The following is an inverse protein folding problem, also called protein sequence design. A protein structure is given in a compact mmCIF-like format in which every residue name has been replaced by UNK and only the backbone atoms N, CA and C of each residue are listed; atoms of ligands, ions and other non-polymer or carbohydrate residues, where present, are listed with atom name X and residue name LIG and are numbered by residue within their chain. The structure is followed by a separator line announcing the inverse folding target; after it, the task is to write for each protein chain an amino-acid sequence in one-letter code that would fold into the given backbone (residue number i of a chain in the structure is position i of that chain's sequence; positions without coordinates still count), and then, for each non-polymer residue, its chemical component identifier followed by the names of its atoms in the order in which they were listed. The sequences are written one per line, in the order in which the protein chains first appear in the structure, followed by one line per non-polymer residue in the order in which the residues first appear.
data_IF_851556409489
#
_entry.id   IF_851556409489
#
_cell.length_a   1.000
_cell.length_b   1.000
_cell.length_c   1.000
_cell.angle_alpha   90.00
_cell.angle_beta   90.00
_cell.angle_gamma   90.00
#
_symmetry.space_group_name_H-M   'P 1'
#
loop_
_entity.id
_entity.type
_entity.pdbx_description
1 polymer ?
#
# COMPACT_ATOMS: atom_id res chain seq x y z
N UNK A 1 57.58 28.60 -30.04
CA UNK A 1 56.60 29.74 -29.25
C UNK A 1 55.46 28.66 -30.06
N UNK A 2 54.28 28.05 -30.08
CA UNK A 2 53.68 28.10 -28.14
C UNK A 2 52.78 27.55 -28.61
N UNK A 3 52.74 26.25 -27.39
CA UNK A 3 51.88 25.47 -27.13
C UNK A 3 50.49 25.73 -26.80
N UNK A 4 49.16 25.49 -27.36
CA UNK A 4 48.05 25.69 -26.81
C UNK A 4 48.00 24.21 -26.40
N UNK A 5 47.28 24.61 -25.08
CA UNK A 5 46.71 23.98 -23.74
C UNK A 5 45.51 23.69 -24.13
N UNK A 6 45.26 22.76 -24.52
CA UNK A 6 43.36 23.14 -24.21
C UNK A 6 42.75 22.06 -22.96
N UNK A 7 42.40 22.98 -22.37
CA UNK A 7 41.86 22.35 -21.06
C UNK A 7 40.27 21.87 -20.86
N UNK A 8 40.55 20.69 -20.65
CA UNK A 8 38.98 20.39 -20.50
C UNK A 8 38.52 20.28 -18.83
N UNK A 9 37.66 21.73 -19.12
CA UNK A 9 37.11 22.02 -17.61
C UNK A 9 36.36 21.18 -17.32
N UNK A 10 36.90 20.95 -15.95
CA UNK A 10 35.90 19.56 -15.03
C UNK A 10 34.46 20.43 -14.68
N UNK A 11 33.86 19.93 -15.55
CA UNK A 11 31.60 19.73 -15.06
C UNK A 11 31.69 18.44 -14.58
N UNK A 12 32.08 18.49 -13.51
CA UNK A 12 31.49 17.76 -12.26
C UNK A 12 30.57 18.83 -11.31
N UNK A 13 29.43 18.63 -11.20
CA UNK A 13 28.96 19.25 -10.21
C UNK A 13 27.35 20.06 -10.87
N UNK A 14 26.87 19.44 -11.42
CA UNK A 14 25.33 19.59 -11.56
C UNK A 14 24.72 18.51 -10.24
N UNK A 15 24.31 19.27 -8.80
CA UNK A 15 23.58 19.10 -7.73
C UNK A 15 22.84 18.53 -8.09
N UNK A 16 22.97 16.87 -7.27
CA UNK A 16 21.85 16.69 -7.26
C UNK A 16 20.47 17.42 -6.17
N UNK A 17 20.02 18.33 -6.65
CA UNK A 17 19.84 19.54 -5.66
C UNK A 17 18.13 18.82 -5.39
N UNK A 18 17.67 17.90 -4.68
CA UNK A 18 16.22 17.62 -4.19
C UNK A 18 15.43 17.52 -5.51
N UNK A 19 15.76 16.08 -5.64
CA UNK A 19 14.45 15.01 -5.82
C UNK A 19 13.91 15.27 -3.81
N UNK A 20 12.85 15.69 -3.90
CA UNK A 20 11.77 16.10 -3.18
C UNK A 20 10.84 14.61 -2.64
N UNK A 21 11.75 13.54 -2.46
CA UNK A 21 10.49 12.41 -1.66
C UNK A 21 9.58 13.14 -1.45
N UNK A 22 8.72 13.35 -2.01
CA UNK A 22 6.99 13.31 -2.17
C UNK A 22 6.76 12.48 -1.22
N UNK A 23 6.29 12.40 0.20
CA UNK A 23 5.59 11.45 0.93
C UNK A 23 4.82 10.43 -0.16
N UNK A 24 5.62 8.88 0.16
CA UNK A 24 4.87 8.15 -0.23
C UNK A 24 3.35 8.03 -0.39
N UNK A 25 2.64 8.22 -1.13
CA UNK A 25 0.96 8.25 -0.94
C UNK A 25 0.42 7.64 0.22
N UNK A 26 -0.14 7.93 0.88
CA UNK A 26 -0.97 7.09 2.24
C UNK A 26 -0.84 5.95 2.50
N UNK A 27 -0.09 5.26 2.63
CA UNK A 27 0.04 3.88 2.72
C UNK A 27 -0.67 3.34 4.13
N UNK A 28 -1.70 2.39 4.06
CA UNK A 28 -2.16 1.50 4.95
C UNK A 28 -1.07 0.34 5.59
N UNK A 29 -0.74 -0.04 6.38
CA UNK A 29 0.39 -0.90 6.62
C UNK A 29 -0.66 -1.79 7.55
N UNK A 30 -0.18 -3.29 7.17
CA UNK A 30 -0.74 -4.23 8.02
C UNK A 30 0.37 -5.18 8.73
N UNK A 31 0.42 -5.65 9.98
CA UNK A 31 1.08 -6.08 10.65
C UNK A 31 0.92 -7.69 10.62
N UNK A 32 1.51 -8.75 10.42
CA UNK A 32 0.93 -9.94 10.12
C UNK A 32 2.13 -11.27 11.10
N UNK A 33 3.42 -10.70 11.68
CA UNK A 33 4.67 -11.37 11.47
C UNK A 33 4.31 -12.12 13.03
N UNK A 34 2.90 -11.80 13.71
CA UNK A 34 2.96 -12.54 15.16
C UNK A 34 1.74 -13.55 15.27
N UNK A 35 1.39 -13.27 13.24
CA UNK A 35 0.12 -14.69 13.27
C UNK A 35 0.41 -15.71 13.57
N UNK A 36 -0.21 -16.82 13.54
CA UNK A 36 -0.28 -18.29 13.55
C UNK A 36 -1.11 -18.71 12.07
N UNK A 37 -0.64 -18.31 10.70
CA UNK A 37 -0.94 -18.21 9.88
C UNK A 37 -1.83 -19.40 9.18
N UNK A 38 -1.16 -20.80 9.70
CA UNK A 38 -1.66 -21.89 10.32
C UNK A 38 -2.95 -22.40 10.40
N UNK A 39 -3.13 -21.68 11.65
CA UNK A 39 -4.64 -21.72 12.42
C UNK A 39 -5.84 -21.00 12.12
N UNK A 40 -7.23 -21.91 11.95
CA UNK A 40 -8.12 -20.60 11.24
C UNK A 40 -8.25 -19.59 11.84
N UNK A 41 -7.77 -19.49 13.17
CA UNK A 41 -7.83 -18.45 13.87
C UNK A 41 -7.14 -17.66 13.65
N UNK A 42 -5.58 -17.78 13.37
CA UNK A 42 -4.88 -16.40 12.91
C UNK A 42 -5.33 -15.81 11.85
N UNK A 43 -6.07 -16.62 10.57
CA UNK A 43 -6.47 -16.33 9.54
C UNK A 43 -7.45 -15.40 9.72
N UNK A 44 -8.13 -15.63 10.65
CA UNK A 44 -9.49 -14.85 10.90
C UNK A 44 -8.96 -13.27 11.49
N UNK A 45 -8.09 -13.59 12.02
CA UNK A 45 -7.13 -12.11 12.93
C UNK A 45 -6.73 -11.33 11.59
N UNK A 46 -6.25 -11.79 10.88
CA UNK A 46 -5.33 -11.24 9.72
C UNK A 46 -6.20 -10.19 8.77
N UNK A 47 -7.35 -11.19 8.59
CA UNK A 47 -8.47 -10.85 8.05
C UNK A 47 -9.50 -9.60 8.36
N UNK A 48 -9.83 -9.79 10.04
CA UNK A 48 -9.92 -8.34 10.50
C UNK A 48 -8.90 -7.53 10.34
N UNK A 49 -7.38 -7.48 10.69
CA UNK A 49 -6.69 -6.49 10.60
C UNK A 49 -6.72 -5.79 9.09
N UNK A 50 -7.01 -6.68 8.38
CA UNK A 50 -6.85 -5.87 6.69
C UNK A 50 -8.00 -4.86 6.95
N UNK A 51 -8.95 -5.46 7.27
CA UNK A 51 -10.32 -4.81 7.34
C UNK A 51 -10.08 -3.60 8.31
N UNK A 52 -9.24 -3.52 9.19
CA UNK A 52 -9.46 -2.46 10.05
C UNK A 52 -8.49 -1.30 9.58
N UNK A 53 -7.38 -2.00 8.72
CA UNK A 53 -6.32 -0.93 8.48
C UNK A 53 -6.87 0.02 7.34
N UNK A 54 -8.35 -0.94 6.34
CA UNK A 54 -8.83 -0.43 5.01
C UNK A 54 -9.88 0.58 5.69
N UNK A 55 -10.57 0.21 6.96
CA UNK A 55 -11.68 1.29 7.22
C UNK A 55 -10.96 2.51 7.62
N UNK A 56 -9.52 2.27 8.36
CA UNK A 56 -9.36 3.33 9.11
C UNK A 56 -8.22 4.38 8.54
N UNK A 57 -7.98 3.90 7.05
CA UNK A 57 -7.42 4.48 6.24
C UNK A 57 -8.37 5.50 5.50
N UNK A 58 -9.67 4.51 5.28
CA UNK A 58 -10.54 5.75 4.23
C UNK A 58 -11.18 6.62 5.15
N UNK A 59 -11.92 6.22 6.39
CA UNK A 59 -12.07 7.43 7.14
C UNK A 59 -11.06 8.26 7.56
N UNK A 60 -9.77 8.29 7.17
CA UNK A 60 -8.46 9.10 7.62
C UNK A 60 -8.28 10.39 6.31
N UNK A 61 -8.95 9.67 5.32
CA UNK A 61 -9.17 10.58 3.94
C UNK A 61 -10.07 10.34 2.95
N UNK A 62 -11.17 10.82 4.14
CA UNK A 62 -12.96 10.99 3.91
C UNK A 62 -12.89 12.38 3.58
N UNK A 63 -12.17 13.38 3.79
CA UNK A 63 -12.11 14.65 3.33
C UNK A 63 -11.12 15.39 1.88
N UNK A 64 -10.27 14.51 2.25
CA UNK A 64 -9.56 14.78 1.09
C UNK A 64 -9.84 14.02 -0.68
N UNK A 65 -10.92 13.05 -0.25
CA UNK A 65 -11.75 12.62 -1.31
C UNK A 65 -13.26 13.31 -1.15
N UNK A 66 -13.26 14.00 -2.79
CA UNK A 66 -14.81 14.81 -2.98
C UNK A 66 -16.11 14.50 -2.27
N UNK A 67 -16.37 14.86 -1.74
CA UNK A 67 -17.33 14.75 0.42
C UNK A 67 -19.35 14.22 -0.91
N UNK A 68 -19.33 14.59 -2.28
CA UNK A 68 -20.66 15.06 -2.54
C UNK A 68 -20.43 13.36 -3.44
N UNK A 69 -19.73 12.70 -3.56
CA UNK A 69 -19.28 11.64 -4.49
C UNK A 69 -19.80 9.89 -3.78
N UNK A 70 -19.49 10.82 -2.22
CA UNK A 70 -19.17 9.76 -1.53
C UNK A 70 -19.82 8.36 -0.87
N UNK A 71 -21.10 8.80 -0.94
CA UNK A 71 -21.97 7.63 -0.85
C UNK A 71 -22.00 6.57 -1.44
N UNK A 72 -21.67 5.99 -2.56
CA UNK A 72 -20.92 5.26 -3.65
C UNK A 72 -20.08 5.04 -3.64
N UNK A 73 -18.34 6.03 -3.01
CA UNK A 73 -17.43 6.02 -3.04
C UNK A 73 -16.61 5.05 -1.64
N UNK A 74 -17.33 4.87 -0.62
CA UNK A 74 -16.51 4.67 0.80
C UNK A 74 -16.70 2.95 0.13
N UNK A 75 -17.53 2.01 -0.26
CA UNK A 75 -17.39 0.98 -0.67
C UNK A 75 -15.98 0.69 -1.76
N UNK A 76 -16.07 1.37 -2.37
CA UNK A 76 -14.83 1.68 -3.59
C UNK A 76 -13.27 1.72 -2.93
N UNK A 77 -13.19 2.48 -2.02
CA UNK A 77 -11.76 2.80 -1.09
C UNK A 77 -11.68 1.84 -0.27
N UNK A 78 -12.87 1.08 0.34
CA UNK A 78 -12.54 -0.23 0.76
C UNK A 78 -11.69 -1.22 0.24
N UNK A 79 -12.93 -1.44 -1.20
CA UNK A 79 -12.36 -2.19 -1.58
C UNK A 79 -10.93 -2.17 -2.34
N UNK A 80 -10.85 -1.15 -2.70
CA UNK A 80 -9.19 -0.40 -3.56
C UNK A 80 -8.50 -0.86 -2.42
N UNK A 81 -8.21 -0.01 -1.04
CA UNK A 81 -7.35 0.24 0.13
C UNK A 81 -7.16 -1.54 0.54
N UNK A 82 -8.00 -2.40 0.22
CA UNK A 82 -8.10 -4.02 1.24
C UNK A 82 -7.14 -4.64 -0.41
N UNK A 83 -7.34 -3.98 -1.91
CA UNK A 83 -6.88 -5.13 -3.18
C UNK A 83 -4.87 -4.20 -2.57
N UNK A 84 -4.94 -3.18 -2.29
CA UNK A 84 -3.26 -2.53 -2.79
C UNK A 84 -2.68 -3.55 -1.18
N UNK A 85 -3.74 -3.81 -0.03
CA UNK A 85 -3.03 -4.00 0.83
C UNK A 85 -2.08 -4.92 0.70
N UNK A 86 -3.18 -6.31 0.17
CA UNK A 86 -3.14 -7.38 -0.37
C UNK A 86 -2.23 -8.05 -1.24
N UNK A 87 -1.97 -6.80 -2.35
CA UNK A 87 -1.49 -6.16 -3.38
C UNK A 87 0.32 -6.53 -3.18
N UNK A 88 0.85 -6.37 -1.87
CA UNK A 88 1.93 -6.05 -1.28
C UNK A 88 2.40 -7.41 -0.46
N UNK A 89 1.52 -8.40 0.04
CA UNK A 89 1.37 -9.17 0.94
C UNK A 89 2.80 -10.27 0.00
N UNK A 90 3.34 -10.93 1.20
CA UNK A 90 4.14 -12.14 0.57
C UNK A 90 3.06 -13.31 0.17
N UNK A 91 3.19 -13.96 -1.14
CA UNK A 91 2.75 -15.22 -1.28
C UNK A 91 1.57 -16.15 -0.34
N UNK A 92 2.54 -16.48 0.76
CA UNK A 92 2.04 -17.03 1.59
C UNK A 92 0.90 -16.39 2.39
N UNK A 93 0.94 -14.96 2.91
CA UNK A 93 0.28 -14.61 3.91
C UNK A 93 -1.20 -14.08 2.96
N UNK A 94 -0.87 -13.81 1.40
CA UNK A 94 -1.94 -13.97 0.79
C UNK A 94 -2.80 -15.00 0.75
N UNK A 95 -2.45 -16.42 0.51
CA UNK A 95 -2.72 -17.25 0.71
C UNK A 95 -3.84 -17.58 2.11
N UNK A 96 -2.89 -17.30 2.83
CA UNK A 96 -3.96 -17.24 3.97
C UNK A 96 -5.19 -16.48 4.63
N UNK A 97 -4.63 -15.20 3.70
CA UNK A 97 -5.75 -14.19 3.69
C UNK A 97 -7.10 -15.03 2.79
N UNK A 98 -6.75 -15.21 1.58
CA UNK A 98 -7.69 -16.15 0.52
C UNK A 98 -8.39 -16.85 1.27
N UNK A 99 -7.81 -17.72 1.74
CA UNK A 99 -8.14 -18.48 3.10
C UNK A 99 -9.26 -18.54 3.55
N UNK A 100 -9.07 -17.50 4.12
CA UNK A 100 -9.59 -16.57 5.62
C UNK A 100 -11.02 -15.82 5.08
N UNK A 101 -11.03 -15.61 3.86
CA UNK A 101 -12.51 -15.41 2.84
C UNK A 101 -13.30 -16.27 2.77
N UNK A 102 -12.54 -17.31 1.99
CA UNK A 102 -13.61 -18.85 2.27
C UNK A 102 -14.17 -19.39 3.24
N UNK A 103 -13.38 -19.64 4.58
CA UNK A 103 -13.38 -19.74 5.70
C UNK A 103 -14.60 -19.30 6.10
N UNK A 104 -14.62 -17.64 6.18
CA UNK A 104 -15.61 -16.53 5.95
C UNK A 104 -17.10 -16.49 5.43
N UNK A 105 -17.06 -17.56 4.34
CA UNK A 105 -18.16 -17.48 3.60
C UNK A 105 -17.98 -16.41 2.38
N UNK A 106 -17.04 -15.83 2.37
CA UNK A 106 -16.83 -14.63 1.16
C UNK A 106 -16.64 -15.07 0.15
N UNK A 107 -18.02 -14.74 -0.51
CA UNK A 107 -17.67 -15.84 -2.03
C UNK A 107 -17.80 -14.80 -3.15
N UNK A 108 -17.14 -15.04 -4.45
CA UNK A 108 -16.67 -14.06 -5.17
C UNK A 108 -17.12 -13.07 -5.30
N UNK A 109 -16.34 -11.49 -6.36
CA UNK A 109 -16.69 -10.18 -6.12
C UNK A 109 -16.74 -9.78 -4.95
N UNK A 110 -16.40 -10.04 -3.67
CA UNK A 110 -16.12 -9.72 -2.61
C UNK A 110 -14.61 -9.93 -1.75
N UNK A 111 -13.68 -10.76 -2.29
CA UNK A 111 -12.04 -10.93 -2.70
C UNK A 111 -11.63 -9.83 -2.94
#
# INVERSE_FOLDING_TARGET
MRTILFLPLILLGACASGASAMPLEPAAHVAFGDLALDQPAGRAELRARVATAARGFCRRHEDEVTPQLLSHDRFLCLEQVRSALVADMRPEVRHAYKQALREAGVRGRRL
#
